data_IF_820804757495
#
_entry.id   IF_820804757495
#
_cell.length_a   1.000
_cell.length_b   1.000
_cell.length_c   1.000
_cell.angle_alpha   90.00
_cell.angle_beta   90.00
_cell.angle_gamma   90.00
#
_symmetry.space_group_name_H-M   'P 1'
#
loop_
_entity.id
_entity.type
_entity.pdbx_description
1 polymer ?
#
# COMPACT_ATOMS: atom_id res chain seq x y z
N UNK A 1 22.94 -5.73 -15.81
CA UNK A 1 21.66 -6.63 -15.25
C UNK A 1 20.47 -6.44 -15.25
N UNK A 2 19.34 -6.92 -15.32
CA UNK A 2 18.18 -6.08 -15.51
C UNK A 2 17.56 -7.12 -13.75
N UNK A 3 17.49 -5.67 -12.90
CA UNK A 3 16.97 -5.66 -11.50
C UNK A 3 15.67 -6.12 -11.49
N UNK A 4 14.94 -6.49 -10.46
CA UNK A 4 13.41 -6.76 -10.10
C UNK A 4 12.74 -5.65 -10.72
N UNK A 5 13.17 -4.06 -10.71
CA UNK A 5 12.62 -3.06 -11.14
C UNK A 5 12.34 -3.44 -13.02
N UNK A 6 13.55 -3.40 -13.59
CA UNK A 6 12.89 -3.77 -15.44
C UNK A 6 12.40 -5.14 -15.19
N UNK A 7 11.97 -5.76 -14.51
CA UNK A 7 11.10 -6.42 -14.95
C UNK A 7 9.78 -6.64 -14.70
N UNK A 8 9.99 -5.75 -13.48
CA UNK A 8 8.15 -5.81 -13.76
C UNK A 8 7.83 -4.50 -14.24
N UNK A 9 8.48 -3.36 -15.01
CA UNK A 9 8.59 -2.59 -15.88
C UNK A 9 7.91 -3.27 -17.47
N UNK A 10 8.72 -4.17 -17.85
CA UNK A 10 8.48 -5.14 -18.83
C UNK A 10 7.45 -6.06 -18.84
N UNK A 11 6.97 -6.12 -17.52
CA UNK A 11 5.69 -6.86 -17.29
C UNK A 11 4.17 -6.04 -16.92
N UNK A 12 4.65 -5.22 -16.28
CA UNK A 12 3.58 -3.92 -17.03
C UNK A 12 2.71 -3.75 -18.33
N UNK A 13 3.74 -3.21 -19.14
CA UNK A 13 4.00 -3.17 -20.60
C UNK A 13 3.33 -4.66 -20.95
N UNK A 14 3.82 -5.38 -21.33
CA UNK A 14 2.58 -6.61 -21.27
C UNK A 14 1.23 -7.23 -21.05
N UNK A 15 0.82 -5.95 -19.48
CA UNK A 15 -0.63 -5.61 -19.31
C UNK A 15 -1.18 -4.87 -20.22
N UNK A 16 -0.48 -3.75 -19.91
CA UNK A 16 -1.23 -2.72 -20.82
C UNK A 16 -1.40 -3.58 -22.56
N UNK A 17 -0.83 -4.01 -23.05
CA UNK A 17 -0.63 -4.10 -24.10
C UNK A 17 -2.14 -4.86 -24.39
N UNK A 18 -2.39 -6.10 -23.39
CA UNK A 18 -2.84 -7.09 -23.49
C UNK A 18 -4.40 -6.29 -23.10
N UNK A 19 -4.69 -4.89 -22.32
CA UNK A 19 -6.14 -3.88 -21.96
C UNK A 19 -5.85 -4.14 -20.97
N UNK A 20 -5.27 -4.91 -19.88
CA UNK A 20 -5.25 -4.63 -18.61
C UNK A 20 -5.21 -3.75 -17.30
N UNK A 21 -6.08 -2.89 -16.73
CA UNK A 21 -5.88 -1.83 -16.30
C UNK A 21 -4.28 -2.04 -15.12
N UNK A 22 -3.56 -1.20 -14.97
CA UNK A 22 -2.53 -1.02 -14.14
C UNK A 22 -2.61 -0.22 -12.91
N UNK A 23 -2.47 -0.88 -11.71
CA UNK A 23 -2.33 0.09 -10.61
C UNK A 23 -0.41 -0.57 -9.71
N UNK A 24 -0.16 1.13 -9.81
CA UNK A 24 1.19 0.53 -8.48
C UNK A 24 0.89 0.62 -7.45
N UNK A 25 1.23 -0.31 -6.93
CA UNK A 25 1.31 -0.26 -5.45
C UNK A 25 2.59 0.35 -4.48
N UNK A 26 2.23 1.18 -3.65
CA UNK A 26 3.89 1.51 -2.96
C UNK A 26 3.46 1.82 -1.30
N UNK A 27 4.91 1.48 -0.80
CA UNK A 27 4.51 1.58 0.64
C UNK A 27 5.72 3.23 1.29
N UNK A 28 5.07 4.13 1.63
CA UNK A 28 6.00 5.05 1.71
C UNK A 28 6.32 5.49 3.18
N UNK A 29 7.80 5.32 2.98
CA UNK A 29 9.07 5.39 4.38
C UNK A 29 9.69 6.26 3.97
N UNK A 30 10.06 6.69 5.55
CA UNK A 30 11.21 8.56 5.49
C UNK A 30 11.77 8.19 4.59
N UNK A 31 12.92 7.58 4.25
CA UNK A 31 13.89 7.34 2.99
C UNK A 31 13.41 7.57 1.20
N UNK A 32 12.28 7.20 1.57
CA UNK A 32 11.13 7.53 -0.31
C UNK A 32 10.28 8.35 -0.28
N UNK A 33 10.62 9.10 0.18
CA UNK A 33 9.13 10.44 0.20
C UNK A 33 8.69 11.04 -0.93
N UNK A 34 10.34 11.51 -1.41
CA UNK A 34 11.39 12.37 -2.20
C UNK A 34 10.69 11.01 -3.98
N UNK A 35 11.08 10.08 -3.44
CA UNK A 35 10.89 9.34 -4.93
C UNK A 35 9.11 8.96 -5.24
N UNK A 36 8.61 9.17 -4.52
CA UNK A 36 7.19 8.99 -4.40
C UNK A 36 6.44 9.72 -4.82
N UNK A 37 7.08 11.44 -3.95
CA UNK A 37 6.09 12.71 -4.84
C UNK A 37 5.91 12.36 -7.07
N UNK A 38 7.18 11.53 -6.95
CA UNK A 38 7.77 11.62 -8.77
C UNK A 38 6.69 10.44 -9.19
N UNK A 39 5.92 9.71 -8.69
CA UNK A 39 5.46 8.40 -9.16
C UNK A 39 4.73 9.34 -10.25
N UNK A 40 4.00 10.04 -9.98
CA UNK A 40 2.75 10.78 -10.98
C UNK A 40 3.62 10.76 -12.78
N UNK A 41 4.45 11.15 -12.59
CA UNK A 41 5.25 11.57 -14.11
C UNK A 41 5.62 10.34 -14.65
N UNK A 42 6.33 9.38 -13.44
CA UNK A 42 6.63 8.12 -13.55
C UNK A 42 5.82 7.30 -14.78
N UNK A 43 4.36 6.87 -13.72
CA UNK A 43 3.56 6.66 -14.34
C UNK A 43 2.69 6.94 -15.34
N UNK A 44 2.40 8.15 -15.59
CA UNK A 44 1.86 8.62 -17.00
C UNK A 44 2.89 7.61 -18.14
N UNK A 45 3.77 7.64 -18.27
CA UNK A 45 5.37 7.03 -19.46
C UNK A 45 4.66 5.49 -19.23
N UNK A 46 4.10 4.74 -18.45
CA UNK A 46 4.09 3.45 -18.70
C UNK A 46 2.22 3.08 -18.90
N UNK A 47 1.19 4.04 -18.38
CA UNK A 47 0.20 3.92 -18.95
C UNK A 47 -1.10 3.92 -17.58
N UNK A 48 -0.20 4.02 -16.57
CA UNK A 48 -1.11 3.71 -14.72
C UNK A 48 -2.07 4.05 -15.18
N UNK A 49 -2.95 3.42 -14.49
CA UNK A 49 -4.63 4.01 -13.82
C UNK A 49 -4.74 4.20 -12.96
N UNK A 50 -3.46 3.56 -12.02
CA UNK A 50 -3.75 4.27 -10.28
C UNK A 50 -2.48 4.13 -9.55
N UNK A 51 -3.17 4.75 -8.89
CA UNK A 51 -1.64 4.45 -7.45
C UNK A 51 -2.24 4.43 -6.17
N UNK A 52 -1.88 3.47 -5.47
CA UNK A 52 -2.27 2.60 -3.77
C UNK A 52 -0.94 3.08 -3.38
N UNK A 53 -0.77 3.88 -2.17
CA UNK A 53 0.16 4.62 -1.28
C UNK A 53 -0.21 4.01 0.16
N UNK A 54 0.18 2.95 0.48
CA UNK A 54 0.60 2.15 1.93
C UNK A 54 1.50 2.45 3.22
N UNK A 55 1.49 2.57 3.98
CA UNK A 55 2.40 2.39 4.92
C UNK A 55 2.82 0.96 5.35
N UNK A 56 4.07 1.42 6.05
CA UNK A 56 5.06 0.03 7.16
C UNK A 56 4.03 -0.48 7.63
N UNK A 57 3.48 -1.57 7.63
CA UNK A 57 2.81 -2.72 8.64
C UNK A 57 3.65 -3.45 9.72
N UNK A 58 4.34 -2.51 10.77
CA UNK A 58 4.91 -3.41 11.42
C UNK A 58 4.67 -4.82 12.42
N UNK A 59 4.32 -5.81 11.78
CA UNK A 59 4.17 -7.14 12.30
C UNK A 59 5.35 -8.07 12.19
N UNK A 60 4.96 -9.54 12.81
CA UNK A 60 6.06 -10.31 12.36
C UNK A 60 8.17 -10.30 12.25
N UNK A 61 8.14 -10.55 11.59
CA UNK A 61 10.06 -10.24 11.52
C UNK A 61 9.81 -8.52 11.03
N UNK A 62 8.89 -8.25 10.57
CA UNK A 62 9.45 -6.49 10.49
C UNK A 62 9.08 -5.38 11.47
N UNK A 63 8.65 -6.18 12.96
CA UNK A 63 8.42 -5.13 14.11
C UNK A 63 9.79 -4.41 14.11
N UNK A 64 10.44 -4.97 14.15
CA UNK A 64 12.19 -3.60 14.03
C UNK A 64 12.30 -3.12 13.30
N UNK A 65 12.03 -3.00 11.86
CA UNK A 65 11.78 -2.11 10.83
C UNK A 65 11.37 -0.50 11.29
N UNK A 66 10.21 -0.50 12.03
CA UNK A 66 10.41 1.14 12.84
C UNK A 66 11.16 1.70 12.85
N UNK A 67 11.91 1.50 13.27
CA UNK A 67 13.05 2.31 14.13
C UNK A 67 13.72 2.79 12.53
N UNK A 68 13.35 4.08 12.67
CA UNK A 68 14.19 4.22 11.23
C UNK A 68 13.44 4.80 9.96
N UNK A 69 12.63 3.56 9.73
CA UNK A 69 11.75 3.38 8.42
C UNK A 69 10.51 4.26 8.39
N UNK A 70 9.68 3.90 9.26
CA UNK A 70 8.43 4.35 9.55
C UNK A 70 8.35 5.76 10.28
N UNK A 71 7.52 6.35 9.48
CA UNK A 71 6.30 8.12 9.54
C UNK A 71 6.32 8.06 10.94
N UNK A 72 6.07 8.84 11.88
CA UNK A 72 5.25 9.56 12.81
C UNK A 72 4.18 9.79 12.21
N UNK A 73 3.14 10.09 13.17
CA UNK A 73 1.75 11.05 13.28
C UNK A 73 1.81 12.21 12.30
N UNK A 74 3.02 12.73 12.84
CA UNK A 74 2.88 14.44 11.86
C UNK A 74 3.83 14.12 11.17
N UNK A 75 4.72 13.34 10.86
CA UNK A 75 5.42 12.82 9.62
C UNK A 75 4.54 12.73 8.61
N UNK A 76 4.18 11.70 8.61
CA UNK A 76 2.59 11.08 7.90
C UNK A 76 1.85 11.67 7.45
N UNK A 77 1.08 13.03 8.43
CA UNK A 77 0.01 13.63 7.84
C UNK A 77 0.73 14.59 6.88
N UNK A 78 1.97 15.16 7.08
CA UNK A 78 3.13 16.26 5.96
C UNK A 78 3.39 15.29 4.63
N UNK A 79 3.41 14.02 4.65
CA UNK A 79 3.71 13.24 3.45
C UNK A 79 2.46 12.97 2.71
N UNK A 80 1.69 12.62 3.34
CA UNK A 80 0.15 12.40 2.78
C UNK A 80 -0.01 14.20 2.37
N UNK A 81 -0.20 15.43 2.54
CA UNK A 81 -0.42 16.08 1.78
C UNK A 81 0.39 16.52 0.86
N UNK A 82 1.40 16.29 1.01
CA UNK A 82 2.32 16.28 -0.22
C UNK A 82 2.15 15.35 -1.42
N UNK A 83 1.94 14.26 -1.34
CA UNK A 83 1.72 12.79 -2.13
C UNK A 83 0.59 13.00 -2.63
N UNK A 84 -0.45 13.97 -2.11
CA UNK A 84 -2.19 14.39 -2.54
C UNK A 84 -1.72 15.34 -3.31
N UNK A 85 -1.13 16.34 -3.16
CA UNK A 85 -0.51 17.13 -3.99
C UNK A 85 0.25 17.08 -5.06
N UNK A 86 0.97 16.52 -4.72
CA UNK A 86 1.71 15.54 -6.39
C UNK A 86 1.00 14.62 -7.14
N UNK A 87 0.12 13.81 -6.37
CA UNK A 87 -1.13 12.86 -7.05
C UNK A 87 -2.28 13.44 -7.76
N UNK A 88 -2.23 15.09 -8.05
CA UNK A 88 -3.22 15.85 -8.31
C UNK A 88 -3.07 15.31 -10.06
N UNK A 89 -4.60 14.78 -10.68
CA UNK A 89 -4.61 14.34 -11.81
C UNK A 89 -4.69 13.13 -12.24
N UNK A 90 -3.83 12.43 -10.94
CA UNK A 90 -4.37 10.75 -11.07
C UNK A 90 -4.92 10.15 -10.07
N UNK A 91 -5.63 9.12 -10.70
CA UNK A 91 -6.73 8.37 -9.47
C UNK A 91 -5.60 7.55 -8.59
N UNK A 92 -5.75 7.77 -6.83
CA UNK A 92 -4.77 7.38 -6.17
C UNK A 92 -5.46 7.02 -4.84
N UNK A 93 -5.22 6.04 -4.46
CA UNK A 93 -6.35 5.48 -3.19
C UNK A 93 -4.78 5.52 -1.35
N UNK A 94 -4.65 5.29 -0.63
CA UNK A 94 -4.31 5.42 0.46
C UNK A 94 -5.14 4.68 1.34
N UNK A 95 -4.91 3.43 1.33
CA UNK A 95 -5.61 1.90 1.79
C UNK A 95 -5.58 2.18 3.33
N UNK A 96 -6.18 2.85 4.07
CA UNK A 96 -5.99 2.91 5.25
C UNK A 96 -6.13 1.54 6.13
N UNK A 97 -4.83 1.28 6.63
CA UNK A 97 -5.02 0.42 7.47
C UNK A 97 -3.55 0.63 8.18
N UNK A 98 -3.43 0.82 9.85
CA UNK A 98 -2.13 1.06 10.71
C UNK A 98 -2.00 2.51 11.29
N UNK A 99 -3.45 3.75 11.70
CA UNK A 99 -2.70 4.52 12.71
C UNK A 99 -3.13 3.98 13.37
N UNK A 100 -2.22 3.77 14.99
CA UNK A 100 -3.03 2.98 16.41
C UNK A 100 -3.62 4.14 16.95
N UNK A 101 -3.41 5.19 16.64
CA UNK A 101 -4.38 6.37 16.65
C UNK A 101 -5.18 7.24 15.89
N UNK A 102 -5.95 7.13 15.32
CA UNK A 102 -6.19 8.01 13.64
C UNK A 102 -6.33 9.40 14.42
N UNK A 103 -5.51 10.81 14.17
CA UNK A 103 -6.04 11.81 14.68
C UNK A 103 -7.93 11.66 13.94
N UNK A 104 -8.91 12.57 14.94
CA UNK A 104 -10.20 12.50 14.42
C UNK A 104 -10.80 13.34 13.62
N UNK A 105 -9.61 14.15 12.73
CA UNK A 105 -9.42 14.71 11.85
C UNK A 105 -9.08 14.07 10.40
N UNK A 106 -9.10 12.95 10.70
CA UNK A 106 -8.44 11.96 9.52
C UNK A 106 -9.83 10.60 8.88
N UNK A 107 -10.13 10.85 10.08
CA UNK A 107 -11.31 8.90 10.05
C UNK A 107 -11.20 7.89 9.62
N UNK A 108 -9.29 7.59 9.58
CA UNK A 108 -8.87 6.36 9.04
C UNK A 108 -9.13 5.35 10.40
N UNK A 109 -10.05 4.31 9.85
CA UNK A 109 -10.58 3.46 10.28
C UNK A 109 -9.96 2.21 9.70
N UNK A 110 -9.41 1.05 10.42
CA UNK A 110 -9.84 -0.05 9.04
C UNK A 110 -10.66 -0.91 8.53
N UNK A 111 -10.89 -0.49 7.28
CA UNK A 111 -12.15 -0.90 7.05
C UNK A 111 -12.22 -2.11 6.29
N UNK A 112 -10.94 -2.82 6.73
CA UNK A 112 -10.59 -4.17 6.06
C UNK A 112 -11.85 -5.30 6.73
N UNK A 113 -12.35 -5.28 7.69
CA UNK A 113 -12.97 -6.57 8.20
C UNK A 113 -15.01 -6.07 7.90
N UNK A 114 -15.06 -4.96 6.96
CA UNK A 114 -16.11 -4.54 6.45
C UNK A 114 -16.28 -4.73 5.36
N UNK A 115 -15.29 -4.42 4.56
CA UNK A 115 -15.35 -4.34 3.41
C UNK A 115 -14.75 -6.03 2.47
N UNK A 116 -13.97 -6.40 3.12
CA UNK A 116 -13.02 -7.36 2.44
C UNK A 116 -13.12 -8.96 3.25
N UNK A 117 -13.08 -9.63 2.42
CA UNK A 117 -13.10 -11.24 3.08
C UNK A 117 -11.66 -11.75 2.50
N UNK A 118 -11.08 -11.88 3.83
CA UNK A 118 -9.94 -12.76 3.72
C UNK A 118 -9.80 -13.83 3.47
N UNK A 119 -9.25 -14.95 2.24
CA UNK A 119 -9.06 -16.29 2.27
C UNK A 119 -7.77 -16.41 2.40
N UNK A 120 -7.00 -17.38 2.71
CA UNK A 120 -6.01 -17.67 2.95
C UNK A 120 -5.64 -19.18 2.05
N UNK A 121 -4.44 -19.26 1.24
CA UNK A 121 -4.27 -20.54 0.46
C UNK A 121 -4.87 -22.18 0.79
N UNK A 122 -5.25 -21.91 2.44
CA UNK A 122 -5.50 -23.34 2.58
C UNK A 122 -7.30 -23.47 2.40
N UNK A 123 -7.90 -22.05 1.99
CA UNK A 123 -9.55 -22.02 1.92
C UNK A 123 -9.91 -21.52 3.04
N UNK A 124 -9.23 -21.08 4.10
CA UNK A 124 -9.39 -20.45 5.84
C UNK A 124 -9.94 -19.04 5.49
N UNK A 125 -10.81 -18.77 5.92
CA UNK A 125 -11.57 -17.62 6.23
C UNK A 125 -10.96 -16.74 7.29
N UNK A 126 -10.03 -15.67 7.13
CA UNK A 126 -9.52 -15.31 8.32
C UNK A 126 -9.93 -13.91 8.53
N UNK A 127 -9.88 -13.05 9.65
CA UNK A 127 -10.37 -11.87 9.66
C UNK A 127 -9.49 -10.88 9.17
N UNK A 128 -8.23 -11.07 9.01
CA UNK A 128 -7.45 -9.88 8.37
C UNK A 128 -5.84 -10.97 7.69
N UNK A 129 -5.34 -10.68 6.54
CA UNK A 129 -4.16 -11.11 6.03
C UNK A 129 -2.82 -10.57 6.79
N UNK A 130 -3.11 -9.16 7.55
CA UNK A 130 -1.96 -8.56 8.41
C UNK A 130 -1.70 -9.31 9.34
N UNK A 131 -2.67 -10.08 9.81
CA UNK A 131 -2.74 -10.13 11.69
C UNK A 131 -1.51 -11.22 11.92
N UNK A 132 -1.09 -11.30 12.40
CA UNK A 132 0.10 -12.32 13.14
C UNK A 132 -0.62 -13.59 13.29
N UNK A 133 0.11 -15.08 12.73
CA UNK A 133 -0.56 -16.02 12.50
C UNK A 133 -0.86 -16.65 13.80
N UNK A 134 -0.53 -16.17 14.63
CA UNK A 134 -1.11 -16.83 16.33
C UNK A 134 -2.42 -15.98 16.38
N UNK A 135 -3.12 -14.78 15.86
CA UNK A 135 -3.95 -14.29 16.06
C UNK A 135 -5.34 -14.50 15.14
N UNK A 136 -4.50 -15.35 14.02
CA UNK A 136 -5.46 -15.81 12.40
C UNK A 136 -6.60 -17.08 12.75
N UNK A 137 -7.34 -16.72 14.25
CA UNK A 137 -8.22 -17.39 14.28
C UNK A 137 -8.92 -17.94 12.75
N UNK A 138 -9.27 -19.01 12.44
CA UNK A 138 -10.33 -19.07 11.02
C UNK A 138 -11.92 -18.98 11.49
N UNK A 139 -12.60 -18.18 10.76
CA UNK A 139 -13.82 -17.88 10.73
C UNK A 139 -14.34 -19.30 10.45
N UNK A 140 -13.79 -19.70 8.96
CA UNK A 140 -14.49 -20.87 8.49
C UNK A 140 -13.69 -21.49 7.22
N UNK A 141 -14.21 -22.44 6.72
CA UNK A 141 -13.32 -22.79 5.62
C UNK A 141 -14.21 -23.01 3.72
N UNK A 142 -13.76 -22.51 2.60
CA UNK A 142 -14.50 -22.23 1.52
C UNK A 142 -14.43 -23.39 0.68
#
# INVERSE_FOLDING_TARGET
>A
MNGSFDRRLKGAKFAKDAGIKLAVSTVVIRHNLKEIELLPQFSYGYGVDSILVSCIVSSGRGRKLTSGYSLNEEEMEKAIRRIEWAFSGINHLFPNSSFPYPHLSLERYCHYLVEKLAIDPTGDIIPCCLLPMDLKTPLGNV
#
